data_IF_044942616125
#
_entry.id   IF_044942616125
#
_cell.length_a   1.000
_cell.length_b   1.000
_cell.length_c   1.000
_cell.angle_alpha   90.00
_cell.angle_beta   90.00
_cell.angle_gamma   90.00
#
_symmetry.space_group_name_H-M   'P 1'
#
loop_
_entity.id
_entity.type
_entity.pdbx_description
1 polymer ?
#
# COMPACT_ATOMS: atom_id res chain seq x y z
N UNK A 1 -3.57 10.06 -16.18
CA UNK A 1 -3.49 10.46 -14.91
C UNK A 1 -4.44 12.28 -15.37
N UNK A 2 -5.18 12.80 -14.00
CA UNK A 2 -6.13 13.63 -13.97
C UNK A 2 -5.30 14.31 -13.35
N UNK A 3 -4.41 14.73 -13.44
CA UNK A 3 -3.28 16.33 -12.60
C UNK A 3 -2.70 17.37 -13.52
N UNK A 4 -2.08 18.29 -12.79
CA UNK A 4 -1.81 19.04 -12.82
C UNK A 4 -0.21 19.46 -12.03
N UNK A 5 0.58 19.62 -12.57
CA UNK A 5 1.64 20.43 -12.17
C UNK A 5 2.33 21.44 -12.56
N UNK A 6 3.21 22.08 -11.77
CA UNK A 6 4.11 23.04 -12.57
C UNK A 6 5.26 22.31 -12.90
N UNK A 7 5.64 22.81 -14.49
CA UNK A 7 6.85 22.31 -15.13
C UNK A 7 8.36 22.11 -14.25
N UNK A 8 8.45 22.99 -13.94
CA UNK A 8 9.72 22.51 -12.69
C UNK A 8 9.84 22.15 -11.46
N UNK A 9 8.00 21.36 -11.08
CA UNK A 9 8.51 20.00 -10.20
C UNK A 9 8.43 19.13 -11.14
N UNK A 10 7.97 18.87 -12.01
CA UNK A 10 7.71 17.51 -13.02
C UNK A 10 9.35 17.53 -13.40
N UNK A 11 10.24 18.59 -13.96
CA UNK A 11 11.42 18.45 -14.05
C UNK A 11 12.41 18.44 -13.06
N UNK A 12 12.15 18.51 -11.76
CA UNK A 12 12.70 18.34 -10.60
C UNK A 12 12.44 16.69 -10.42
N UNK A 13 11.35 16.21 -10.40
CA UNK A 13 11.10 14.78 -10.27
C UNK A 13 11.73 13.88 -11.26
N UNK A 14 12.36 14.74 -12.38
CA UNK A 14 13.02 14.23 -13.58
C UNK A 14 11.85 12.95 -14.67
N UNK A 15 10.53 13.43 -14.81
CA UNK A 15 9.17 13.76 -15.63
C UNK A 15 9.18 11.92 -15.61
N UNK A 16 8.49 11.19 -16.52
CA UNK A 16 8.43 10.04 -16.73
C UNK A 16 9.61 8.79 -16.73
N UNK A 17 9.58 7.94 -16.10
CA UNK A 17 10.61 6.87 -16.38
C UNK A 17 9.76 5.93 -17.35
N UNK A 18 10.86 5.32 -18.77
CA UNK A 18 10.12 4.77 -19.84
C UNK A 18 10.46 3.44 -19.26
N UNK A 19 10.93 2.72 -17.99
CA UNK A 19 11.02 1.45 -17.64
C UNK A 19 10.36 1.07 -16.58
N UNK A 20 9.62 2.15 -16.20
CA UNK A 20 9.06 1.84 -14.93
C UNK A 20 7.01 2.04 -15.16
N UNK A 21 6.71 0.80 -14.20
CA UNK A 21 4.92 0.24 -14.44
C UNK A 21 4.34 0.43 -12.98
N UNK A 22 3.26 0.93 -12.76
CA UNK A 22 2.73 1.90 -13.74
C UNK A 22 3.53 3.18 -13.58
N UNK A 23 3.72 3.84 -14.39
CA UNK A 23 4.65 5.24 -14.77
C UNK A 23 4.43 6.22 -13.92
N UNK A 24 2.72 6.74 -14.09
CA UNK A 24 2.05 7.93 -13.33
C UNK A 24 1.95 7.57 -11.68
N UNK A 25 1.46 6.21 -11.43
CA UNK A 25 2.38 6.06 -9.84
C UNK A 25 3.88 6.29 -9.32
N UNK A 26 4.78 5.28 -10.48
CA UNK A 26 6.25 6.01 -9.85
C UNK A 26 6.25 7.46 -9.57
N UNK A 27 5.92 8.07 -10.57
CA UNK A 27 5.95 9.54 -10.76
C UNK A 27 4.94 10.33 -9.24
N UNK A 28 4.34 9.90 -8.83
CA UNK A 28 3.33 10.26 -7.81
C UNK A 28 4.13 9.97 -6.73
N UNK A 29 4.46 8.83 -6.84
CA UNK A 29 5.97 9.00 -5.20
C UNK A 29 6.75 9.71 -5.42
N UNK A 30 7.48 9.69 -6.54
CA UNK A 30 8.10 10.67 -6.13
C UNK A 30 8.33 12.67 -6.49
N UNK A 31 7.07 12.84 -6.74
CA UNK A 31 6.28 13.93 -6.30
C UNK A 31 6.23 14.01 -4.22
N UNK A 32 5.61 12.97 -3.72
CA UNK A 32 5.77 12.75 -2.31
C UNK A 32 6.93 13.16 -1.94
N UNK A 33 7.84 12.18 -2.30
CA UNK A 33 9.33 12.31 -1.55
C UNK A 33 9.79 13.72 -2.07
N UNK A 34 9.77 14.38 -3.12
CA UNK A 34 10.12 15.52 -3.17
C UNK A 34 8.82 16.60 -1.89
N UNK A 35 8.44 16.36 -0.96
CA UNK A 35 7.26 17.00 -0.72
C UNK A 35 6.71 18.04 -1.23
N UNK A 36 6.25 17.49 -2.44
CA UNK A 36 4.88 18.61 -3.40
C UNK A 36 3.67 18.21 -2.77
N UNK A 37 2.88 18.98 -2.44
CA UNK A 37 1.43 19.06 -1.52
C UNK A 37 0.89 18.88 -3.09
N UNK A 38 -0.28 17.41 -3.16
CA UNK A 38 -1.35 17.18 -3.97
C UNK A 38 -2.93 17.83 -3.11
N UNK A 39 -3.44 18.83 -4.12
CA UNK A 39 -4.09 19.24 -3.74
C UNK A 39 -5.67 18.49 -4.60
N UNK A 40 -6.90 17.99 -4.15
CA UNK A 40 -7.72 17.69 -4.60
C UNK A 40 -8.90 19.02 -5.17
N UNK A 41 -9.60 18.86 -6.68
CA UNK A 41 -10.69 19.59 -6.84
C UNK A 41 -11.58 19.01 -6.77
N UNK A 42 -12.48 19.64 -5.76
CA UNK A 42 -13.73 19.53 -5.27
C UNK A 42 -14.60 19.34 -6.85
N UNK A 43 -14.42 19.71 -7.77
CA UNK A 43 -15.42 19.59 -9.10
C UNK A 43 -14.83 18.60 -9.93
N UNK A 44 -15.78 17.74 -10.41
CA UNK A 44 -15.60 16.81 -11.39
C UNK A 44 -15.45 17.63 -12.49
N UNK A 45 -13.90 17.20 -12.82
CA UNK A 45 -13.11 17.72 -14.11
C UNK A 45 -13.45 17.32 -15.65
N UNK A 46 -13.41 15.87 -14.93
CA UNK A 46 -12.77 14.73 -15.81
C UNK A 46 -13.60 13.77 -15.80
N UNK A 47 -14.54 13.12 -17.11
CA UNK A 47 -15.37 11.87 -17.04
C UNK A 47 -14.51 10.02 -17.91
N UNK A 48 -13.69 9.83 -16.83
CA UNK A 48 -13.23 8.42 -17.69
C UNK A 48 -14.26 7.26 -18.31
N UNK A 49 -13.77 7.29 -19.59
CA UNK A 49 -14.73 5.91 -19.65
C UNK A 49 -13.99 5.19 -19.38
N UNK A 50 -14.66 4.08 -18.88
CA UNK A 50 -14.18 2.71 -18.91
C UNK A 50 -14.68 1.61 -19.40
N UNK A 51 -13.48 0.71 -19.99
CA UNK A 51 -14.35 -0.55 -20.78
C UNK A 51 -13.28 -1.51 -20.57
N UNK A 52 -13.91 -3.12 -20.67
CA UNK A 52 -12.94 -4.25 -20.43
C UNK A 52 -11.72 -4.61 -20.80
N UNK A 53 -11.15 -3.71 -22.17
CA UNK A 53 -10.28 -3.92 -22.78
C UNK A 53 -9.10 -2.70 -22.75
N UNK A 54 -9.09 -1.88 -21.92
CA UNK A 54 -8.02 -1.04 -21.27
C UNK A 54 -6.64 -1.32 -21.03
N UNK A 55 -6.16 -0.55 -21.52
CA UNK A 55 -4.27 -0.94 -21.22
C UNK A 55 -3.74 -1.25 -20.00
N UNK A 56 -4.82 -0.93 -18.97
CA UNK A 56 -4.26 -1.17 -17.75
C UNK A 56 -4.88 -2.48 -16.85
N UNK A 57 -5.84 -3.38 -18.02
CA UNK A 57 -6.25 -4.01 -17.59
C UNK A 57 -5.90 -5.15 -18.25
N UNK A 58 -5.13 -5.19 -19.41
CA UNK A 58 -4.57 -6.04 -20.40
C UNK A 58 -3.65 -6.71 -20.75
N UNK A 59 -2.87 -5.36 -20.27
CA UNK A 59 -1.10 -5.19 -20.41
C UNK A 59 -0.36 -6.18 -19.41
N UNK A 60 0.45 -6.39 -19.60
CA UNK A 60 1.49 -7.64 -18.51
C UNK A 60 1.89 -6.30 -17.86
N UNK A 61 2.17 -5.08 -18.18
CA UNK A 61 2.68 -4.55 -17.26
C UNK A 61 2.09 -3.51 -16.23
N UNK A 62 0.88 -4.32 -16.31
CA UNK A 62 -0.20 -4.03 -15.02
C UNK A 62 -0.87 -5.03 -14.05
N UNK A 63 -0.79 -6.31 -14.97
CA UNK A 63 -1.51 -7.47 -14.58
C UNK A 63 -0.66 -7.80 -12.81
N UNK A 64 -1.09 -8.59 -11.97
CA UNK A 64 -0.26 -9.00 -11.08
C UNK A 64 0.25 -8.19 -9.82
N UNK A 65 -0.91 -7.40 -9.99
CA UNK A 65 -0.41 -6.10 -8.70
C UNK A 65 0.96 -5.65 -8.91
N UNK A 66 1.40 -5.38 -10.07
CA UNK A 66 2.76 -4.48 -10.26
C UNK A 66 3.13 -3.92 -9.01
N UNK A 67 1.99 -2.40 -9.17
CA UNK A 67 1.81 -1.41 -8.34
C UNK A 67 2.34 -1.79 -6.97
N UNK A 68 2.24 -3.22 -6.67
CA UNK A 68 2.68 -3.06 -4.91
C UNK A 68 3.94 -3.28 -4.67
N UNK A 69 4.99 -3.88 -6.07
CA UNK A 69 6.14 -3.39 -5.88
C UNK A 69 6.74 -1.95 -5.84
N UNK A 70 5.93 -1.10 -6.58
CA UNK A 70 6.31 0.48 -6.56
C UNK A 70 6.43 0.87 -4.71
N UNK A 71 4.89 0.38 -4.73
CA UNK A 71 4.49 0.75 -3.26
C UNK A 71 5.47 0.41 -2.25
N UNK A 72 5.59 -0.86 -2.15
CA UNK A 72 6.75 -1.63 -1.38
C UNK A 72 7.72 -0.58 -1.25
N UNK A 73 8.63 -0.61 -2.51
CA UNK A 73 9.93 0.06 -2.21
C UNK A 73 9.95 1.56 -1.86
N UNK A 74 8.74 2.27 -2.05
CA UNK A 74 8.48 3.52 -1.27
C UNK A 74 8.05 3.65 -0.13
N UNK A 75 7.22 2.65 0.51
CA UNK A 75 6.80 3.07 1.73
C UNK A 75 8.21 2.57 2.90
N UNK A 76 8.64 1.34 2.46
CA UNK A 76 10.49 1.25 2.50
C UNK A 76 11.36 2.22 2.77
N UNK A 77 11.14 3.18 1.68
CA UNK A 77 12.24 4.32 1.70
C UNK A 77 11.51 5.49 2.97
N UNK A 78 10.36 5.66 2.47
CA UNK A 78 9.66 7.19 2.96
C UNK A 78 9.10 6.97 4.39
N UNK A 79 8.52 5.81 4.50
CA UNK A 79 7.01 5.63 5.77
C UNK A 79 7.42 4.76 6.76
N UNK A 80 8.31 3.75 5.83
CA UNK A 80 8.93 2.71 7.29
C UNK A 80 9.70 3.53 8.61
N UNK A 81 8.89 3.09 9.66
CA UNK A 81 9.90 3.35 10.85
C UNK A 81 10.01 2.11 11.49
N UNK A 82 11.63 1.88 11.27
CA UNK A 82 12.37 0.94 11.99
C UNK A 82 12.41 0.77 13.57
N UNK A 83 11.81 1.70 13.83
CA UNK A 83 11.70 1.56 15.58
C UNK A 83 10.42 0.86 15.96
N UNK A 84 9.66 0.51 14.85
CA UNK A 84 8.31 0.31 15.34
C UNK A 84 8.22 -1.57 14.83
N UNK A 85 7.69 -2.29 15.19
CA UNK A 85 6.91 -3.40 14.95
C UNK A 85 6.43 -3.58 14.03
N UNK A 86 6.69 -3.96 12.36
CA UNK A 86 5.92 -4.32 11.51
C UNK A 86 4.62 -5.34 11.37
N UNK A 87 3.60 -4.96 11.06
CA UNK A 87 2.26 -5.68 11.17
C UNK A 87 2.00 -5.93 9.54
N UNK A 88 1.70 -7.06 8.97
CA UNK A 88 0.33 -6.93 7.76
C UNK A 88 -0.31 -7.72 8.04
N UNK A 89 -1.49 -6.85 7.67
CA UNK A 89 -3.09 -7.39 8.48
C UNK A 89 -3.26 -8.01 6.75
N UNK A 90 -4.01 -9.20 6.69
CA UNK A 90 -4.42 -9.39 5.86
C UNK A 90 -3.90 -10.72 4.66
N UNK A 91 -4.22 -11.71 4.55
CA UNK A 91 -3.83 -13.14 4.05
C UNK A 91 -4.50 -13.85 2.78
N UNK A 92 -4.96 -12.63 1.86
CA UNK A 92 -5.29 -13.05 0.22
C UNK A 92 -4.17 -12.37 -0.38
N UNK A 93 -3.82 -12.34 -2.06
CA UNK A 93 -3.37 -12.60 -2.92
C UNK A 93 -1.79 -11.22 -2.47
N UNK A 94 -3.05 -10.14 -2.32
CA UNK A 94 -2.17 -8.91 -1.89
C UNK A 94 -0.87 -8.84 -0.73
N UNK A 95 -1.65 -9.98 0.43
CA UNK A 95 -1.00 -10.10 1.62
C UNK A 95 0.11 -10.96 1.43
N UNK A 96 -0.40 -11.82 0.95
CA UNK A 96 1.06 -13.06 -0.11
C UNK A 96 2.03 -11.99 -0.36
N UNK A 97 1.56 -11.41 -1.61
CA UNK A 97 2.69 -10.27 -2.32
C UNK A 97 3.51 -9.63 -1.26
N UNK A 98 3.06 -8.63 -0.26
CA UNK A 98 3.55 -8.03 0.68
C UNK A 98 4.61 -9.07 1.65
N UNK A 99 3.94 -9.88 1.96
CA UNK A 99 4.50 -11.12 2.81
C UNK A 99 6.24 -11.58 1.88
N UNK A 100 6.10 -12.00 0.99
CA UNK A 100 6.89 -12.44 0.07
C UNK A 100 8.10 -11.10 -0.41
N UNK A 101 7.90 -9.99 -0.73
CA UNK A 101 8.62 -8.76 -0.80
C UNK A 101 9.17 -8.71 0.86
N UNK A 102 8.55 -8.18 1.99
CA UNK A 102 9.57 -8.72 3.42
C UNK A 102 10.39 -9.92 3.67
N UNK A 103 9.99 -10.84 3.35
CA UNK A 103 10.75 -11.92 3.46
C UNK A 103 12.04 -11.84 2.43
N UNK A 104 11.84 -11.41 1.51
CA UNK A 104 12.89 -11.66 0.68
C UNK A 104 14.00 -10.41 0.68
N UNK A 105 13.68 -9.36 1.54
CA UNK A 105 14.38 -8.37 2.03
C UNK A 105 14.91 -8.47 3.70
N UNK A 106 15.16 -9.58 4.04
CA UNK A 106 14.82 -10.02 5.09
C UNK A 106 14.19 -8.87 6.39
N UNK A 107 13.28 -8.45 6.36
CA UNK A 107 12.25 -7.78 7.12
C UNK A 107 11.12 -8.57 7.80
N UNK A 108 11.64 -8.36 9.10
CA UNK A 108 10.50 -9.42 10.28
C UNK A 108 9.03 -8.36 10.50
N UNK A 109 7.84 -9.42 10.44
CA UNK A 109 6.97 -8.51 10.40
C UNK A 109 5.72 -9.48 11.59
N UNK A 110 4.73 -9.48 11.76
CA UNK A 110 4.23 -9.94 12.16
C UNK A 110 2.83 -10.08 11.66
N UNK A 111 1.82 -11.36 11.21
CA UNK A 111 0.98 -11.53 9.98
C UNK A 111 -0.37 -11.75 10.85
N UNK A 112 -1.31 -10.87 10.37
CA UNK A 112 -2.21 -11.06 11.24
C UNK A 112 -3.28 -10.89 10.01
N UNK A 113 -4.76 -12.04 10.37
CA UNK A 113 -5.95 -12.14 9.45
C UNK A 113 -7.25 -12.20 10.76
N UNK A 114 -7.94 -12.17 9.79
CA UNK A 114 -9.88 -12.64 10.83
C UNK A 114 -10.26 -14.29 10.19
N UNK A 115 -9.50 -14.42 8.94
CA UNK A 115 -9.59 -15.69 8.39
C UNK A 115 -9.54 -16.90 9.37
N UNK A 116 -10.85 -17.64 10.18
CA UNK A 116 -10.25 -18.48 11.09
C UNK A 116 -9.72 -20.12 10.50
N UNK A 117 -10.00 -20.17 9.20
CA UNK A 117 -9.24 -21.38 8.34
C UNK A 117 -7.78 -20.80 8.22
N UNK A 118 -7.59 -19.97 8.62
CA UNK A 118 -6.12 -19.17 8.20
C UNK A 118 -5.37 -19.17 9.62
N UNK A 119 -5.84 -19.01 10.46
CA UNK A 119 -4.78 -18.77 11.79
C UNK A 119 -4.26 -20.00 12.02
N UNK A 120 -3.43 -19.83 13.06
CA UNK A 120 -2.14 -20.61 13.30
C UNK A 120 -1.27 -21.29 12.13
N UNK A 121 -1.69 -21.00 10.91
CA UNK A 121 -1.28 -21.84 9.07
C UNK A 121 -0.06 -20.97 9.02
N UNK A 122 1.00 -22.19 8.95
CA UNK A 122 2.50 -21.48 8.20
C UNK A 122 2.43 -21.05 6.84
N UNK A 123 2.72 -19.87 6.10
CA UNK A 123 2.60 -19.73 4.78
C UNK A 123 4.01 -18.86 4.84
N UNK A 124 4.67 -19.46 4.15
CA UNK A 124 6.07 -18.78 3.48
C UNK A 124 7.07 -18.83 4.60
N UNK A 125 7.21 -19.84 5.65
CA UNK A 125 7.69 -19.72 6.77
C UNK A 125 7.43 -18.86 7.91
N UNK A 126 5.90 -18.42 7.67
CA UNK A 126 5.53 -17.10 9.11
C UNK A 126 3.95 -18.25 9.03
N UNK A 127 3.80 -17.70 10.38
CA UNK A 127 2.56 -18.23 11.18
C UNK A 127 1.84 -16.97 11.25
N UNK A 128 0.50 -17.45 10.94
CA UNK A 128 -0.71 -16.26 11.12
C UNK A 128 -1.30 -16.25 12.33
N UNK A 129 -1.56 -14.48 12.81
CA UNK A 129 -2.00 -14.83 13.97
C UNK A 129 -3.55 -14.40 13.98
N UNK A 130 -4.41 -14.31 14.66
CA UNK A 130 -5.90 -13.61 14.79
C UNK A 130 -5.48 -12.00 14.98
N UNK A 131 -6.43 -11.12 14.61
CA UNK A 131 -6.50 -9.64 14.96
C UNK A 131 -6.37 -9.16 16.48
N UNK A 132 -6.52 -10.29 17.30
CA UNK A 132 -5.99 -10.51 18.82
C UNK A 132 -4.84 -9.76 18.96
N UNK A 133 -4.07 -10.40 18.42
CA UNK A 133 -2.55 -9.99 18.42
C UNK A 133 -1.81 -8.57 18.34
N UNK A 134 -2.93 -7.94 17.03
CA UNK A 134 -2.60 -6.67 17.42
C UNK A 134 -2.60 -6.06 19.01
N UNK A 135 -3.38 -6.29 19.72
CA UNK A 135 -3.71 -5.84 21.08
C UNK A 135 -2.61 -5.59 22.26
N UNK A 136 -1.84 -6.70 21.82
CA UNK A 136 0.27 -7.53 22.22
C UNK A 136 0.46 -6.61 21.95
N UNK A 137 0.89 -5.84 20.23
CA UNK A 137 2.44 -5.33 19.75
C UNK A 137 1.85 -3.97 19.97
N UNK A 138 3.08 -3.57 21.21
CA UNK A 138 3.32 -2.51 21.37
C UNK A 138 3.76 -1.48 20.34
N UNK A 139 3.60 -0.34 19.81
CA UNK A 139 4.47 0.25 19.24
C UNK A 139 4.72 -0.04 17.56
N UNK A 140 3.45 -0.08 17.09
CA UNK A 140 3.34 -0.98 16.06
C UNK A 140 3.14 0.26 14.71
N UNK A 141 3.49 -0.17 13.70
CA UNK A 141 3.50 -0.07 12.23
C UNK A 141 2.32 -1.39 11.28
N UNK A 142 1.11 -1.05 10.42
CA UNK A 142 0.79 -1.62 9.79
C UNK A 142 0.78 -1.24 8.63
N UNK A 143 0.53 -2.86 8.09
CA UNK A 143 0.17 -2.56 6.10
C UNK A 143 -1.09 -3.37 5.97
N UNK A 144 -1.73 -2.71 5.77
CA UNK A 144 -3.14 -3.55 5.59
C UNK A 144 -3.22 -3.99 3.82
N UNK A 145 -3.83 -4.98 3.56
CA UNK A 145 -3.85 -5.75 2.35
C UNK A 145 -5.47 -6.09 2.36
N UNK A 146 -6.42 -5.99 2.50
CA UNK A 146 -7.91 -5.77 3.06
C UNK A 146 -8.32 -5.18 1.72
N UNK A 147 -9.17 -5.67 0.97
CA UNK A 147 -9.14 -4.97 -0.62
C UNK A 147 -10.83 -4.57 -0.12
N UNK A 148 -11.84 -5.38 0.94
CA UNK A 148 -13.19 -5.00 0.86
C UNK A 148 -13.20 -3.55 1.52
N UNK A 149 -14.00 -2.48 0.88
CA UNK A 149 -14.14 -1.45 1.82
C UNK A 149 -14.96 -1.68 2.86
N UNK A 150 -15.79 -2.14 3.54
CA UNK A 150 -16.37 -2.00 4.11
C UNK A 150 -15.52 -2.60 5.31
N UNK A 151 -15.08 -3.64 5.11
CA UNK A 151 -13.66 -4.19 6.14
C UNK A 151 -12.35 -2.81 6.26
N UNK A 152 -12.34 -2.13 5.50
CA UNK A 152 -11.08 -0.89 5.32
C UNK A 152 -12.18 -0.31 6.29
N UNK A 153 -13.45 0.24 6.41
CA UNK A 153 -13.62 1.14 7.21
C UNK A 153 -13.95 0.89 8.50
N UNK A 154 -13.77 -0.39 8.87
CA UNK A 154 -14.10 -1.02 10.43
C UNK A 154 -12.62 -1.16 10.56
N UNK A 155 -11.22 -1.13 9.97
CA UNK A 155 -9.97 -1.26 10.36
C UNK A 155 -9.49 -0.21 10.53
N UNK A 156 -10.18 1.10 9.69
CA UNK A 156 -9.70 2.53 9.94
C UNK A 156 -10.44 2.67 11.38
N UNK A 157 -11.57 2.70 11.55
CA UNK A 157 -12.25 3.35 12.87
C UNK A 157 -11.41 2.41 13.99
N UNK A 158 -11.47 0.97 13.97
CA UNK A 158 -10.07 0.53 14.69
C UNK A 158 -8.93 0.77 15.32
N UNK A 159 -8.23 1.65 14.11
CA UNK A 159 -7.02 2.57 14.49
C UNK A 159 -7.40 3.97 14.96
N UNK A 160 -8.16 4.63 14.21
CA UNK A 160 -8.63 5.80 15.08
C UNK A 160 -9.00 6.04 16.37
N UNK A 161 -9.64 4.50 16.65
CA UNK A 161 -10.46 4.46 18.19
C UNK A 161 -8.73 4.20 19.40
N UNK A 162 -8.17 3.87 18.47
CA UNK A 162 -6.59 3.92 19.29
C UNK A 162 -5.45 5.28 18.63
N UNK A 163 -6.23 6.11 18.61
CA UNK A 163 -5.50 7.29 18.10
C UNK A 163 -4.22 7.31 16.94
N UNK A 164 -4.12 6.46 16.45
CA UNK A 164 -3.20 5.80 15.51
C UNK A 164 -3.59 6.49 14.51
N UNK A 165 -2.91 7.28 13.35
CA UNK A 165 -2.57 8.33 11.94
C UNK A 165 -2.73 7.37 11.09
N UNK A 166 -3.50 7.19 9.92
CA UNK A 166 -3.43 7.18 8.96
C UNK A 166 -2.26 7.60 8.01
N UNK A 167 -1.54 6.51 7.33
CA UNK A 167 0.24 7.40 6.31
C UNK A 167 0.84 7.70 7.62
N UNK A 168 1.03 7.11 8.39
CA UNK A 168 1.98 7.31 9.44
C UNK A 168 2.17 6.05 10.71
N UNK A 169 1.27 5.45 11.37
CA UNK A 169 0.84 4.21 12.19
C UNK A 169 0.69 3.19 11.09
N UNK A 170 -0.32 3.43 10.09
CA UNK A 170 -0.95 2.73 9.11
C UNK A 170 -1.17 2.96 7.57
N UNK A 171 -1.20 2.19 7.14
CA UNK A 171 -1.11 2.31 5.63
C UNK A 171 -2.16 1.37 4.85
N UNK A 172 -2.92 1.40 3.81
CA UNK A 172 -3.84 0.72 2.94
C UNK A 172 -3.12 0.37 1.70
N UNK A 173 -2.54 -0.79 1.48
CA UNK A 173 -2.37 -1.43 -0.07
C UNK A 173 -3.03 -2.39 -0.54
N UNK A 174 -3.97 -1.33 -0.98
CA UNK A 174 -4.95 -2.40 -1.70
C UNK A 174 -5.62 -1.51 -2.69
#
# INVERSE_FOLDING_TARGET
PCWMVYREDLEKCQAFYPDKYPEDYDLAFRFYKEGLKAIACSKVLHYWRDYTTRTSRTHVHYADHTFLDIKMDYFLELDRDTTKKLVVWGAGDKGKKVAKILIAQNIKFTWICDNPKKISKDIYGQILYPLTALDTIENSQSIITVANLKAQIEIKLHFEERNLILNKDYFFFC
#
